data_IF_587849859456
#
_entry.id   IF_587849859456
#
_cell.length_a   1.000
_cell.length_b   1.000
_cell.length_c   1.000
_cell.angle_alpha   90.00
_cell.angle_beta   90.00
_cell.angle_gamma   90.00
#
_symmetry.space_group_name_H-M   'P 1'
#
loop_
_entity.id
_entity.type
_entity.pdbx_description
1 polymer ?
#
# COMPACT_ATOMS: atom_id res chain seq x y z
N UNK A 1 12.96 17.56 -2.65
CA UNK A 1 11.88 17.15 -3.11
C UNK A 1 10.68 17.01 -2.74
N UNK A 2 9.53 17.56 -3.17
CA UNK A 2 8.14 17.53 -2.33
C UNK A 2 7.74 16.49 -1.88
N UNK A 3 7.56 16.16 -0.74
CA UNK A 3 7.36 14.95 0.05
C UNK A 3 5.74 14.03 -0.74
N UNK A 4 5.11 15.27 -1.24
CA UNK A 4 3.70 15.01 -2.30
C UNK A 4 4.23 14.22 -3.41
N UNK A 5 5.07 14.64 -3.68
CA UNK A 5 5.69 14.19 -4.89
C UNK A 5 6.18 12.65 -5.07
N UNK A 6 6.79 12.41 -4.21
CA UNK A 6 7.31 11.14 -3.71
C UNK A 6 6.20 10.13 -3.55
N UNK A 7 5.79 10.44 -2.27
CA UNK A 7 4.42 9.69 -1.93
C UNK A 7 3.48 9.63 -3.34
N UNK A 8 3.27 10.30 -3.90
CA UNK A 8 2.26 10.08 -5.41
C UNK A 8 3.03 9.55 -6.63
N UNK A 9 4.62 9.04 -6.62
CA UNK A 9 5.03 8.65 -7.20
C UNK A 9 5.31 6.82 -6.44
N UNK A 10 5.14 6.76 -5.44
CA UNK A 10 5.21 5.37 -4.63
C UNK A 10 3.67 4.86 -4.74
N UNK A 11 2.37 5.99 -4.64
CA UNK A 11 1.36 5.43 -4.11
C UNK A 11 0.87 4.81 -5.73
N UNK A 12 0.83 5.58 -6.92
CA UNK A 12 1.14 5.56 -8.38
C UNK A 12 1.77 3.89 -8.59
N UNK A 13 2.93 3.44 -8.19
CA UNK A 13 3.74 2.16 -8.46
C UNK A 13 2.81 1.48 -7.90
N UNK A 14 2.24 1.37 -6.60
CA UNK A 14 0.94 0.37 -5.85
C UNK A 14 -0.03 0.48 -6.82
N UNK A 15 -0.15 1.03 -7.42
CA UNK A 15 -1.72 1.12 -8.02
C UNK A 15 -1.34 0.22 -9.58
N UNK A 16 0.22 0.70 -10.00
CA UNK A 16 0.80 -0.44 -11.19
C UNK A 16 0.31 -2.12 -11.29
N UNK A 17 1.00 -2.31 -9.73
CA UNK A 17 1.06 -3.71 -9.00
C UNK A 17 -0.35 -4.24 -8.70
N UNK A 18 -1.25 -3.33 -7.96
CA UNK A 18 -2.51 -3.64 -7.76
C UNK A 18 -3.19 -3.71 -9.10
N UNK A 19 -3.38 -3.48 -10.44
CA UNK A 19 -3.60 -3.20 -12.08
C UNK A 19 -3.23 -4.91 -12.02
N UNK A 20 -2.33 -5.11 -12.13
CA UNK A 20 -1.14 -6.31 -12.16
C UNK A 20 -1.67 -7.24 -11.52
N UNK A 21 -2.18 -7.45 -10.07
CA UNK A 21 -2.94 -8.68 -9.56
C UNK A 21 -4.09 -8.90 -10.37
N UNK A 22 -5.12 -7.60 -10.61
CA UNK A 22 -6.27 -7.64 -11.10
C UNK A 22 -6.18 -8.24 -12.48
N UNK A 23 -5.48 -8.34 -13.53
CA UNK A 23 -5.44 -8.96 -14.31
C UNK A 23 -4.88 -10.43 -14.37
N UNK A 24 -3.93 -10.94 -13.38
CA UNK A 24 -3.21 -12.50 -13.10
C UNK A 24 -3.29 -12.74 -11.72
N UNK A 25 -3.67 -13.32 -11.11
CA UNK A 25 -3.10 -14.37 -9.81
C UNK A 25 -1.79 -14.05 -9.99
N UNK A 26 -1.02 -13.37 -8.63
CA UNK A 26 -0.26 -13.82 -8.27
C UNK A 26 0.44 -15.14 -7.17
N UNK A 27 1.84 -15.38 -6.80
CA UNK A 27 2.07 -16.05 -5.90
C UNK A 27 2.56 -14.94 -4.49
N UNK A 28 2.55 -15.99 -3.38
CA UNK A 28 2.86 -15.43 -2.08
C UNK A 28 3.58 -14.59 -2.19
N UNK A 29 5.08 -14.78 -3.14
CA UNK A 29 6.59 -13.65 -2.82
C UNK A 29 6.04 -12.43 -3.47
N UNK A 30 4.97 -12.53 -4.58
CA UNK A 30 4.87 -11.38 -4.92
C UNK A 30 3.95 -10.28 -4.23
N UNK A 31 2.91 -10.57 -3.36
CA UNK A 31 2.24 -10.42 -2.46
C UNK A 31 2.77 -9.95 -1.28
N UNK A 32 3.96 -10.52 -0.37
CA UNK A 32 4.91 -9.88 0.41
C UNK A 32 5.50 -8.80 -0.19
N UNK A 33 6.18 -8.65 -1.19
CA UNK A 33 6.84 -7.96 -1.61
C UNK A 33 6.06 -6.66 -1.76
N UNK A 34 4.80 -6.75 -2.65
CA UNK A 34 3.39 -5.71 -2.45
C UNK A 34 2.95 -4.93 -1.22
N UNK A 35 3.21 -6.08 -0.25
CA UNK A 35 2.57 -5.51 1.13
C UNK A 35 3.97 -4.75 1.89
N UNK A 36 5.34 -4.97 1.55
CA UNK A 36 6.64 -4.34 2.23
C UNK A 36 6.52 -2.86 1.47
N UNK A 37 6.12 -2.84 0.19
CA UNK A 37 6.49 -1.42 -0.47
C UNK A 37 5.12 -0.53 -0.16
N UNK A 38 3.70 -1.15 0.35
CA UNK A 38 2.71 -0.64 0.87
C UNK A 38 3.25 0.19 2.20
N UNK A 39 3.65 -1.04 3.18
CA UNK A 39 4.02 -0.30 4.36
C UNK A 39 4.91 0.75 4.41
N UNK A 40 6.13 0.74 3.37
CA UNK A 40 7.03 1.81 3.21
C UNK A 40 6.27 3.16 2.89
N UNK A 41 4.71 2.88 1.82
CA UNK A 41 4.01 4.32 1.29
C UNK A 41 3.53 4.61 2.51
N UNK A 42 2.92 3.84 3.44
CA UNK A 42 2.22 4.29 4.76
C UNK A 42 3.37 4.80 5.86
N UNK A 43 4.41 4.54 6.12
CA UNK A 43 4.88 4.80 6.80
C UNK A 43 5.53 6.28 6.56
N UNK A 44 6.02 6.54 4.99
CA UNK A 44 6.55 8.08 4.35
C UNK A 44 5.60 8.80 4.29
N UNK A 45 3.95 8.16 4.18
CA UNK A 45 3.24 9.43 4.14
C UNK A 45 2.75 10.21 5.77
N UNK A 46 2.94 8.63 6.47
CA UNK A 46 2.61 9.26 8.19
C UNK A 46 3.79 9.95 8.76
N UNK A 47 5.12 9.61 8.34
CA UNK A 47 6.10 11.22 8.70
C UNK A 47 6.10 11.77 8.10
N UNK A 48 5.41 12.36 7.48
CA UNK A 48 5.49 13.55 6.58
C UNK A 48 3.66 14.16 6.71
N UNK A 49 2.94 13.81 7.84
CA UNK A 49 1.64 13.84 7.58
C UNK A 49 0.88 14.01 6.76
N UNK A 50 0.85 13.57 5.33
CA UNK A 50 0.36 13.29 4.18
C UNK A 50 -0.86 12.05 3.92
N UNK A 51 -1.11 11.38 5.12
CA UNK A 51 -2.06 10.52 5.18
C UNK A 51 -3.54 10.68 4.23
N UNK A 52 -3.77 11.73 4.60
CA UNK A 52 -5.10 12.11 4.60
C UNK A 52 -5.20 12.53 2.88
N UNK A 53 -4.10 12.34 2.05
CA UNK A 53 -4.33 12.80 0.41
C UNK A 53 -4.38 11.55 0.07
N UNK A 54 -4.16 10.64 0.47
CA UNK A 54 -3.59 9.18 -0.17
C UNK A 54 -4.64 7.96 0.72
N UNK A 55 -5.66 8.37 1.26
CA UNK A 55 -6.85 7.51 2.07
C UNK A 55 -7.46 6.66 0.92
N UNK A 56 -7.96 7.23 -0.05
CA UNK A 56 -8.63 6.35 -1.10
C UNK A 56 -7.84 4.86 -1.72
N UNK A 57 -6.39 5.64 -1.82
CA UNK A 57 -5.23 4.48 -2.34
C UNK A 57 -5.19 3.39 -1.49
N UNK A 58 -5.14 3.94 -0.24
CA UNK A 58 -5.00 2.96 1.05
C UNK A 58 -6.02 2.29 1.06
N UNK A 59 -7.03 2.61 0.82
CA UNK A 59 -8.26 1.87 1.67
C UNK A 59 -8.68 0.97 0.22
N UNK A 60 -8.03 1.27 -0.72
CA UNK A 60 -8.17 0.33 -1.80
C UNK A 60 -7.54 -0.75 -1.62
N UNK A 61 -6.20 -0.71 -1.93
CA UNK A 61 -5.05 -1.85 -1.73
C UNK A 61 -5.47 -2.66 -0.38
N UNK A 62 -5.77 -2.01 0.57
CA UNK A 62 -6.34 -2.80 1.75
C UNK A 62 -7.42 -3.52 1.50
N UNK A 63 -8.89 -3.26 0.86
CA UNK A 63 -9.54 -4.19 0.66
C UNK A 63 -9.40 -5.14 -0.54
N UNK A 64 -8.40 -5.13 -1.13
CA UNK A 64 -8.38 -5.70 -2.23
C UNK A 64 -7.76 -6.67 -1.91
N UNK A 65 -6.83 -6.48 -0.69
CA UNK A 65 -5.30 -7.61 -0.19
C UNK A 65 -6.12 -8.51 1.04
N UNK A 66 -7.64 -8.64 1.19
CA UNK A 66 -8.21 -9.34 2.16
C UNK A 66 -8.48 -10.78 1.46
N UNK A 67 -8.39 -10.99 0.66
CA UNK A 67 -8.25 -12.19 -0.39
C UNK A 67 -6.91 -12.90 -0.58
N UNK A 68 -6.40 -12.02 -0.59
CA UNK A 68 -4.74 -12.57 -0.64
C UNK A 68 -3.74 -13.64 0.97
N UNK A 69 -3.00 -14.38 0.31
CA UNK A 69 -2.21 -15.29 1.07
C UNK A 69 -1.76 -14.70 2.55
N UNK A 70 -1.69 -12.92 2.21
CA UNK A 70 -0.84 -12.36 3.75
C UNK A 70 -1.72 -11.16 3.70
N UNK A 71 -2.93 -11.49 3.56
CA UNK A 71 -4.21 -10.23 4.59
C UNK A 71 -3.37 -9.59 5.44
N UNK A 72 -3.68 -10.65 6.60
CA UNK A 72 -3.28 -10.35 7.98
C UNK A 72 -2.00 -8.91 7.75
N UNK A 73 -0.48 -9.09 7.07
CA UNK A 73 0.35 -8.44 7.04
C UNK A 73 -0.06 -6.78 6.67
N UNK A 74 -0.86 -6.85 5.19
CA UNK A 74 -2.27 -5.94 5.52
C UNK A 74 -2.64 -5.02 6.48
N UNK A 75 -3.41 -5.30 7.47
CA UNK A 75 -4.57 -5.40 8.78
C UNK A 75 -3.33 -4.57 9.36
N UNK A 76 -2.22 -5.65 9.74
CA UNK A 76 -1.58 -5.08 11.16
C UNK A 76 -0.40 -3.83 10.35
N UNK A 77 -0.47 -3.76 9.41
CA UNK A 77 0.52 -2.44 8.18
C UNK A 77 -0.62 -1.09 8.75
N UNK A 78 -1.75 -1.21 8.79
CA UNK A 78 -2.84 0.04 9.03
C UNK A 78 -2.43 0.18 10.29
N UNK A 79 -2.48 -0.92 11.54
CA UNK A 79 -2.76 -0.07 13.21
C UNK A 79 -1.15 0.56 12.98
N UNK A 80 -0.23 0.77 12.78
CA UNK A 80 0.89 1.23 12.98
C UNK A 80 0.71 2.49 12.43
N UNK A 81 -0.38 3.07 11.88
CA UNK A 81 -0.81 4.53 11.88
C UNK A 81 -1.50 5.19 12.48
N UNK A 82 -2.13 4.78 13.27
CA UNK A 82 -3.14 5.14 14.45
C UNK A 82 -2.67 5.94 15.69
N UNK A 83 -1.24 5.51 15.87
CA UNK A 83 -0.36 5.88 17.23
C UNK A 83 0.45 7.29 16.59
#
# INVERSE_FOLDING_TARGET
MSPELIAEFMWYNIGLMHTFCEEKPQRLPFFKSFCNFYKEALQFASYHQIIPLYKTQILAVYTASKDWENAYDFEMSLQTIED
#
